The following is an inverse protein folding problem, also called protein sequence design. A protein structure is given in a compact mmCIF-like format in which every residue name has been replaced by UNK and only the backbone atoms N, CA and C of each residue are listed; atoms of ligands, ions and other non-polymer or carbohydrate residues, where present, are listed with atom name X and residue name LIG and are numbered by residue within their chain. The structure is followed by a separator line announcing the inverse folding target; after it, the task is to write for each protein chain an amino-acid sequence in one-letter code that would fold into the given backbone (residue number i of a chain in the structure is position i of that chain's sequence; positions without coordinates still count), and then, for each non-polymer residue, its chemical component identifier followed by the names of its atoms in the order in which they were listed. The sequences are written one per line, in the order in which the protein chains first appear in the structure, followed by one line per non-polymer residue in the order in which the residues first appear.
data_IF_301226234736
#
_entry.id   IF_301226234736
#
_cell.length_a   1.000
_cell.length_b   1.000
_cell.length_c   1.000
_cell.angle_alpha   90.00
_cell.angle_beta   90.00
_cell.angle_gamma   90.00
#
_symmetry.space_group_name_H-M   'P 1'
#
loop_
_entity.id
_entity.type
_entity.pdbx_description
1 polymer ?
#
# COMPACT_ATOMS: atom_id res chain seq x y z
N UNK A 1 -2.28 -8.89 -8.19
CA UNK A 1 -2.06 -9.82 -9.41
C UNK A 1 -1.03 -10.48 -9.46
N UNK A 2 -0.15 -9.01 -10.11
CA UNK A 2 1.41 -9.39 -10.70
C UNK A 2 2.37 -10.24 -9.63
N UNK A 3 2.26 -9.17 -8.27
CA UNK A 3 2.81 -9.61 -7.50
C UNK A 3 2.62 -11.46 -6.99
N UNK A 4 1.89 -11.66 -6.87
CA UNK A 4 1.23 -13.36 -6.89
C UNK A 4 2.28 -14.38 -8.12
N UNK A 5 1.80 -14.05 -9.35
CA UNK A 5 2.07 -14.56 -10.24
C UNK A 5 3.94 -14.68 -10.04
N UNK A 6 4.21 -13.43 -9.94
CA UNK A 6 5.76 -13.07 -9.43
C UNK A 6 6.38 -14.12 -8.41
N UNK A 7 5.53 -14.15 -7.17
CA UNK A 7 5.77 -15.25 -6.28
C UNK A 7 5.88 -16.36 -6.32
N UNK A 8 4.73 -17.01 -7.48
CA UNK A 8 4.61 -18.57 -8.13
C UNK A 8 5.85 -18.59 -9.02
N UNK A 9 6.54 -17.95 -9.72
CA UNK A 9 7.15 -17.99 -10.23
C UNK A 9 8.61 -17.85 -9.72
N UNK A 10 8.65 -17.49 -8.45
CA UNK A 10 9.88 -17.74 -7.56
C UNK A 10 10.05 -18.85 -6.41
N UNK A 11 8.55 -19.79 -6.73
CA UNK A 11 8.82 -21.10 -5.94
C UNK A 11 8.20 -21.00 -4.61
N UNK A 12 7.46 -19.92 -4.11
CA UNK A 12 6.86 -19.18 -2.57
C UNK A 12 5.48 -20.47 -2.47
N UNK A 13 5.19 -20.78 -1.46
CA UNK A 13 4.37 -21.68 -1.09
C UNK A 13 2.79 -20.43 -1.64
N UNK A 14 1.71 -21.60 -1.44
CA UNK A 14 0.55 -20.89 -1.10
C UNK A 14 0.05 -19.93 -0.05
N UNK A 15 0.42 -20.21 0.79
CA UNK A 15 0.34 -19.50 1.84
C UNK A 15 0.84 -18.08 1.65
N UNK A 16 1.93 -18.03 1.55
CA UNK A 16 2.74 -16.64 1.43
C UNK A 16 1.97 -16.04 0.15
N UNK A 17 1.78 -16.65 -1.01
CA UNK A 17 1.49 -15.97 -2.14
C UNK A 17 -0.35 -15.47 -1.79
N UNK A 18 -0.70 -16.15 -1.12
CA UNK A 18 -2.10 -15.95 -0.69
C UNK A 18 -1.62 -14.33 0.43
N UNK A 19 -1.13 -14.83 1.22
CA UNK A 19 -0.66 -13.23 1.99
C UNK A 19 -0.53 -12.03 1.23
N UNK A 20 0.62 -12.16 0.43
CA UNK A 20 0.77 -11.31 -0.63
C UNK A 20 -0.09 -11.06 -1.47
N UNK A 21 -1.24 -11.93 -2.05
CA UNK A 21 -2.18 -11.08 -2.38
C UNK A 21 -3.07 -9.95 -1.38
N UNK A 22 -3.56 -10.22 -0.37
CA UNK A 22 -4.49 -9.96 0.58
C UNK A 22 -3.51 -8.47 0.96
N UNK A 23 -2.18 -8.47 1.16
CA UNK A 23 -1.32 -7.43 1.43
C UNK A 23 -0.99 -6.78 -0.07
N UNK A 24 -0.72 -7.20 -1.10
CA UNK A 24 -1.18 -6.17 -2.18
C UNK A 24 -2.52 -5.55 -2.53
N UNK A 25 -3.49 -6.01 -2.01
CA UNK A 25 -4.70 -5.38 -1.76
C UNK A 25 -4.58 -4.10 -0.94
N UNK A 26 -4.34 -4.42 -0.09
CA UNK A 26 -3.87 -3.23 1.18
C UNK A 26 -3.00 -2.55 1.37
N UNK A 27 -1.44 -2.84 0.16
CA UNK A 27 -0.49 -2.07 0.04
C UNK A 27 -0.54 -0.30 0.70
N UNK A 28 -1.55 0.23 -0.41
CA UNK A 28 -1.82 1.57 -0.62
C UNK A 28 -3.04 2.04 0.33
N UNK A 29 -3.74 1.12 1.26
CA UNK A 29 -4.86 1.76 2.16
C UNK A 29 -4.42 2.80 2.71
N UNK A 30 -3.87 3.07 3.31
CA UNK A 30 -2.92 4.25 4.07
C UNK A 30 -3.22 5.68 3.33
N UNK A 31 -3.15 5.32 2.23
CA UNK A 31 -3.75 6.81 1.20
C UNK A 31 -4.76 7.30 1.58
N UNK A 32 -5.52 6.56 1.91
CA UNK A 32 -7.35 7.14 2.76
C UNK A 32 -7.38 8.33 3.62
N UNK A 33 -6.11 8.39 4.31
CA UNK A 33 -5.30 9.75 4.51
C UNK A 33 -5.00 10.58 4.32
N UNK A 34 -4.22 10.49 3.15
CA UNK A 34 -3.36 12.06 2.09
C UNK A 34 -4.88 12.65 2.10
N UNK A 35 -4.38 13.84 2.36
CA UNK A 35 -4.94 15.25 1.76
C UNK A 35 -5.80 15.01 0.45
N UNK A 36 -6.95 14.90 0.14
CA UNK A 36 -7.42 15.03 -1.09
C UNK A 36 -6.89 15.78 -1.84
N UNK A 37 -6.42 17.17 -2.14
CA UNK A 37 -5.79 17.80 -3.12
C UNK A 37 -4.50 17.72 -3.21
N UNK A 38 -3.61 16.60 -2.49
CA UNK A 38 -2.72 15.80 -2.95
C UNK A 38 -3.15 14.44 -3.79
N UNK A 39 -3.79 14.39 -3.06
CA UNK A 39 -4.12 12.13 -3.73
C UNK A 39 -4.35 12.89 -5.18
N UNK A 40 -4.73 13.96 -5.51
CA UNK A 40 -5.32 13.77 -6.87
C UNK A 40 -4.65 15.29 -7.57
N UNK A 41 -3.18 15.91 -6.96
CA UNK A 41 -2.42 16.94 -7.48
C UNK A 41 -2.32 16.11 -9.04
N UNK A 42 -2.09 17.06 -10.24
CA UNK A 42 -1.73 16.71 -11.63
C UNK A 42 -0.54 17.65 -11.35
N UNK A 43 0.53 16.34 -11.81
CA UNK A 43 2.01 16.41 -11.98
C UNK A 43 2.94 15.86 -10.71
N UNK A 44 3.87 16.60 -10.75
CA UNK A 44 4.98 16.27 -9.37
C UNK A 44 4.54 16.95 -8.51
N UNK A 45 4.53 16.31 -7.13
CA UNK A 45 4.93 16.32 -6.14
C UNK A 45 6.34 17.53 -5.52
N UNK A 46 5.73 18.75 -4.96
CA UNK A 46 6.98 18.97 -4.45
C UNK A 46 7.79 18.28 -3.56
N UNK A 47 8.88 18.67 -3.06
CA UNK A 47 9.67 17.78 -1.67
C UNK A 47 8.96 17.65 -0.83
N UNK A 48 8.13 18.88 -0.07
CA UNK A 48 7.46 18.70 1.31
C UNK A 48 5.95 17.90 0.68
N UNK A 49 5.63 17.76 -0.41
CA UNK A 49 4.09 17.52 -0.50
C UNK A 49 4.62 15.97 -0.64
N UNK A 50 5.63 15.36 -1.49
CA UNK A 50 5.96 13.88 -1.21
C UNK A 50 6.08 13.75 -0.04
N UNK A 51 7.02 14.00 1.02
CA UNK A 51 6.93 13.87 2.45
C UNK A 51 5.17 13.68 3.63
N UNK A 52 4.46 14.10 2.74
CA UNK A 52 3.26 13.93 3.54
C UNK A 52 2.80 12.91 2.52
N UNK A 53 2.65 12.84 1.39
CA UNK A 53 2.14 12.02 0.91
C UNK A 53 2.54 10.08 1.26
N UNK A 54 4.31 10.01 1.50
CA UNK A 54 4.80 9.15 1.76
C UNK A 54 4.38 8.54 2.93
N UNK A 55 3.87 9.11 4.31
CA UNK A 55 3.12 9.07 5.37
C UNK A 55 2.15 8.06 5.54
N UNK A 56 1.54 7.64 3.77
CA UNK A 56 0.76 6.56 3.82
C UNK A 56 0.90 5.08 4.10
N UNK A 57 2.00 5.29 3.86
CA UNK A 57 2.88 3.57 4.71
C UNK A 57 2.48 3.42 6.34
N UNK A 58 3.22 4.45 6.94
CA UNK A 58 2.76 4.48 8.21
C UNK A 58 1.42 4.56 8.67
N UNK A 59 0.26 4.94 8.25
CA UNK A 59 -0.60 5.16 8.37
C UNK A 59 -1.44 4.08 7.76
N UNK A 60 -0.63 3.47 7.03
CA UNK A 60 -1.71 1.96 6.46
C UNK A 60 -1.51 0.61 7.24
N UNK A 61 -0.23 0.94 8.12
CA UNK A 61 -0.07 0.07 9.38
C UNK A 61 -0.80 0.33 10.23
N UNK A 62 -1.43 1.76 11.09
CA UNK A 62 -2.37 2.15 11.86
C UNK A 62 -3.21 1.63 11.63
N UNK A 63 -4.02 1.77 10.46
CA UNK A 63 -5.62 1.58 10.20
C UNK A 63 -5.43 -0.33 10.21
N UNK A 64 -4.22 -1.27 9.75
CA UNK A 64 -4.58 -2.40 10.03
C UNK A 64 -4.46 -3.04 10.96
N UNK A 65 -3.25 -2.34 12.09
CA UNK A 65 -3.49 -2.81 13.26
C UNK A 65 -4.42 -2.59 14.62
N UNK A 66 -5.23 -1.48 13.88
CA UNK A 66 -6.61 -1.01 14.67
C UNK A 66 -7.76 -1.51 14.08
N UNK A 67 -7.48 -2.96 13.05
CA UNK A 67 -9.09 -3.44 12.44
C UNK A 67 -8.85 -4.87 13.03
N UNK A 68 -9.90 -5.55 13.31
CA UNK A 68 -10.08 -6.68 13.81
C UNK A 68 -10.41 -7.35 12.25
N UNK A 69 -9.91 -8.93 12.17
CA UNK A 69 -9.91 -9.20 10.77
C UNK A 69 -10.26 -10.28 11.30
#
# INVERSE_FOLDING_TARGET
MLAMSLGRSLGFDRPMIHLAGVGTLLHDIGKMKVPLELLNKPGRFEPHEMEIVKQHVLRGVEVLSSTTG
#
